data_IF_120563685493
#
_entry.id   IF_120563685493
#
_cell.length_a   1.000
_cell.length_b   1.000
_cell.length_c   1.000
_cell.angle_alpha   90.00
_cell.angle_beta   90.00
_cell.angle_gamma   90.00
#
_symmetry.space_group_name_H-M   'P 1'
#
loop_
_entity.id
_entity.type
_entity.pdbx_description
1 polymer ?
#
# COMPACT_ATOMS: atom_id res chain seq x y z
N UNK A 1 -7.21 5.06 14.07
CA UNK A 1 -6.21 4.18 14.31
C UNK A 1 -7.21 2.78 15.28
N UNK A 2 -7.05 1.16 14.32
CA UNK A 2 -7.51 0.26 15.47
C UNK A 2 -6.69 0.14 16.71
N UNK A 3 -7.81 0.07 18.04
CA UNK A 3 -6.56 -0.33 19.20
C UNK A 3 -7.00 -1.99 19.26
N UNK A 4 -6.07 -2.66 19.90
CA UNK A 4 -6.01 -4.09 19.66
C UNK A 4 -7.15 -4.72 20.21
N UNK A 5 -8.13 -4.29 20.99
CA UNK A 5 -9.33 -4.32 21.81
C UNK A 5 -10.42 -4.79 20.45
N UNK A 6 -10.58 -3.63 19.61
CA UNK A 6 -11.32 -3.60 18.79
C UNK A 6 -11.27 -4.95 17.56
N UNK A 7 -9.65 -5.08 17.12
CA UNK A 7 -9.39 -6.44 16.33
C UNK A 7 -9.18 -7.58 16.85
N UNK A 8 -9.33 -7.09 18.18
CA UNK A 8 -9.87 -8.82 19.00
C UNK A 8 -11.24 -9.49 18.18
N UNK A 9 -11.68 -8.49 18.77
CA UNK A 9 -13.50 -8.68 18.94
C UNK A 9 -13.89 -9.14 17.28
N UNK A 10 -13.51 -8.37 16.53
CA UNK A 10 -13.68 -8.51 14.62
C UNK A 10 -13.05 -10.05 14.01
N UNK A 11 -11.26 -10.34 14.66
CA UNK A 11 -10.98 -11.86 14.33
C UNK A 11 -11.86 -13.02 15.75
N UNK A 12 -13.03 -12.62 15.96
CA UNK A 12 -13.47 -13.49 16.59
C UNK A 12 -12.35 -14.11 17.99
N UNK A 13 -11.37 -13.59 18.52
CA UNK A 13 -10.33 -13.75 19.67
C UNK A 13 -10.32 -12.95 21.21
N UNK A 14 -9.89 -13.50 21.84
CA UNK A 14 -9.38 -12.70 22.78
C UNK A 14 -8.26 -11.54 22.63
N UNK A 15 -8.36 -10.02 23.07
CA UNK A 15 -7.58 -9.33 23.17
C UNK A 15 -6.21 -10.39 23.32
N UNK A 16 -5.73 -10.77 24.72
CA UNK A 16 -5.14 -11.59 25.13
C UNK A 16 -4.16 -12.31 24.26
N UNK A 17 -5.32 -13.21 23.34
CA UNK A 17 -4.77 -14.18 22.16
C UNK A 17 -4.00 -13.02 21.28
N UNK A 18 -4.92 -12.10 20.67
CA UNK A 18 -4.07 -10.89 19.76
C UNK A 18 -2.15 -10.85 20.67
N UNK A 19 -3.05 -10.08 21.77
CA UNK A 19 -1.21 -9.72 22.07
C UNK A 19 -0.63 -10.79 22.55
N UNK A 20 -0.42 -12.08 22.41
CA UNK A 20 -0.11 -13.36 22.83
C UNK A 20 0.76 -13.32 21.70
N UNK A 21 -0.32 -13.68 20.60
CA UNK A 21 0.08 -13.41 18.85
C UNK A 21 1.46 -12.00 18.40
N UNK A 22 1.56 -11.22 18.91
CA UNK A 22 2.23 -10.34 18.75
C UNK A 22 3.55 -10.29 19.70
N UNK A 23 3.58 -10.75 20.51
CA UNK A 23 4.45 -11.35 21.27
C UNK A 23 5.27 -12.53 20.95
N UNK A 24 4.62 -13.69 20.73
CA UNK A 24 5.13 -14.56 20.16
C UNK A 24 5.31 -14.39 18.26
N UNK A 25 5.78 -13.35 17.73
CA UNK A 25 6.00 -12.74 16.51
C UNK A 25 4.93 -13.58 15.18
N UNK A 26 3.71 -14.22 15.73
CA UNK A 26 2.92 -14.93 14.87
C UNK A 26 1.83 -13.85 14.01
N UNK A 27 1.43 -12.19 14.87
CA UNK A 27 1.23 -11.26 14.23
C UNK A 27 2.07 -10.12 14.36
N UNK A 28 2.30 -9.86 12.61
CA UNK A 28 2.93 -8.63 13.01
C UNK A 28 2.59 -7.23 12.40
N UNK A 29 2.12 -6.78 13.27
CA UNK A 29 1.53 -5.44 13.34
C UNK A 29 2.09 -4.34 12.54
N UNK A 30 2.14 -4.15 10.99
CA UNK A 30 3.09 -3.20 10.49
C UNK A 30 2.24 -2.01 9.98
N UNK A 31 2.49 -0.81 10.44
CA UNK A 31 2.36 0.45 10.01
C UNK A 31 2.84 0.68 8.05
N UNK A 32 2.27 0.65 7.28
CA UNK A 32 2.45 1.05 5.94
C UNK A 32 2.25 2.34 5.34
N UNK A 33 3.19 3.10 5.61
CA UNK A 33 3.03 4.74 5.37
C UNK A 33 2.77 4.29 3.59
N UNK A 34 1.77 5.32 3.62
CA UNK A 34 1.09 5.29 1.95
C UNK A 34 2.83 5.63 0.93
N UNK A 35 2.90 4.63 0.55
CA UNK A 35 3.98 5.27 -0.58
C UNK A 35 5.38 4.67 -0.65
N UNK A 36 5.78 3.93 0.39
CA UNK A 36 6.72 2.94 0.66
C UNK A 36 6.58 1.34 -0.50
N UNK A 37 6.42 1.26 -1.15
CA UNK A 37 6.34 -0.20 -2.07
C UNK A 37 7.44 -1.18 -1.78
N UNK A 38 8.46 -0.90 -1.12
CA UNK A 38 9.25 -1.82 -0.52
C UNK A 38 8.77 -2.54 1.06
N UNK A 39 8.27 -2.12 1.56
CA UNK A 39 7.18 -3.10 3.10
C UNK A 39 6.21 -3.52 2.33
N UNK A 40 5.45 -3.26 1.19
CA UNK A 40 4.20 -4.13 0.68
C UNK A 40 4.43 -5.04 0.29
N UNK A 41 5.84 -4.76 -1.13
CA UNK A 41 6.13 -5.56 -1.58
C UNK A 41 6.79 -7.18 -0.56
N UNK A 42 7.82 -6.38 0.53
CA UNK A 42 8.14 -7.67 0.63
C UNK A 42 7.00 -8.28 2.06
N UNK A 43 5.80 -7.88 1.84
CA UNK A 43 4.69 -8.22 2.78
C UNK A 43 3.95 -9.58 1.56
N UNK A 44 3.87 -8.72 0.53
CA UNK A 44 3.32 -9.84 -0.45
C UNK A 44 4.27 -11.12 -0.91
N UNK A 45 5.21 -10.52 -0.87
CA UNK A 45 6.86 -11.61 -1.07
C UNK A 45 6.27 -12.82 0.03
N UNK A 46 6.27 -12.09 1.27
CA UNK A 46 5.88 -13.55 2.65
C UNK A 46 4.53 -14.02 2.07
N UNK A 47 3.68 -13.57 1.82
CA UNK A 47 2.35 -14.12 1.28
C UNK A 47 2.44 -15.05 0.40
N UNK A 48 3.15 -14.81 -0.84
CA UNK A 48 3.81 -16.10 -1.53
C UNK A 48 4.31 -16.80 -0.87
N UNK A 49 5.18 -16.63 -0.38
CA UNK A 49 5.88 -17.95 0.48
C UNK A 49 4.71 -18.40 1.76
N UNK A 50 3.89 -18.19 2.18
CA UNK A 50 2.57 -18.82 2.81
C UNK A 50 3.18 -18.47 4.04
N UNK A 51 3.87 -17.85 5.00
CA UNK A 51 4.05 -17.03 5.91
C UNK A 51 2.99 -16.56 6.44
N UNK A 52 2.03 -15.64 5.59
CA UNK A 52 0.78 -14.92 6.33
C UNK A 52 -0.33 -15.76 5.99
N UNK A 53 -0.90 -16.03 6.76
CA UNK A 53 -2.58 -16.92 6.66
C UNK A 53 -3.44 -15.68 6.67
N UNK A 54 -3.08 -14.80 7.45
CA UNK A 54 -4.32 -13.73 7.30
C UNK A 54 -3.69 -12.54 7.17
N UNK A 55 -4.59 -11.83 6.05
CA UNK A 55 -3.81 -9.72 6.17
C UNK A 55 -5.06 -9.10 6.27
N UNK A 56 -4.72 -8.44 7.79
CA UNK A 56 -5.98 -7.48 7.85
C UNK A 56 -5.78 -6.21 7.94
N UNK A 57 -6.45 -5.78 6.54
CA UNK A 57 -6.48 -4.20 6.19
C UNK A 57 -7.50 -3.12 7.00
N UNK A 58 -7.14 -2.29 7.37
CA UNK A 58 -7.70 -0.92 7.77
C UNK A 58 -9.22 -0.64 6.94
N UNK A 59 -8.62 -0.33 5.53
CA UNK A 59 -9.78 0.03 4.33
C UNK A 59 -9.25 -0.55 3.09
N UNK A 60 -9.84 -1.00 2.08
CA UNK A 60 -9.52 -1.43 0.91
C UNK A 60 -8.80 -0.15 0.30
N UNK A 61 -8.92 0.79 0.35
CA UNK A 61 -8.14 1.71 -0.57
C UNK A 61 -6.43 2.73 -0.21
N UNK A 62 -6.74 1.92 1.33
CA UNK A 62 -5.17 2.07 1.77
C UNK A 62 -4.19 0.60 1.22
N UNK A 63 -4.82 -0.23 0.97
CA UNK A 63 -4.01 -1.69 -0.06
C UNK A 63 -3.62 -1.52 -1.00
N UNK A 64 -5.08 -1.08 -1.68
CA UNK A 64 -4.99 -0.68 -3.58
C UNK A 64 -5.95 0.03 -3.63
N UNK A 65 -6.20 1.13 -4.69
CA UNK A 65 -7.01 2.17 -5.37
C UNK A 65 -7.72 0.97 -6.64
N UNK A 66 -6.75 0.29 -7.22
CA UNK A 66 -7.24 -0.14 -8.13
C UNK A 66 -6.69 -1.77 -8.05
N UNK A 67 -7.21 -3.04 -8.74
CA UNK A 67 -6.52 -3.95 -8.33
C UNK A 67 -6.62 -4.50 -7.09
N UNK A 68 -7.66 -4.34 -6.04
CA UNK A 68 -7.82 -5.11 -4.75
C UNK A 68 -7.93 -6.30 -5.64
N UNK A 69 -8.93 -6.94 -6.24
CA UNK A 69 -9.66 -8.48 -6.63
C UNK A 69 -8.07 -9.37 -7.12
N UNK A 70 -7.25 -8.30 -7.53
CA UNK A 70 -6.10 -9.34 -7.75
C UNK A 70 -5.15 -9.44 -6.78
N UNK A 71 -4.78 -8.43 -5.91
CA UNK A 71 -4.11 -8.36 -4.81
C UNK A 71 -4.99 -9.65 -4.10
N UNK A 72 -6.24 -9.81 -3.81
CA UNK A 72 -6.92 -10.84 -3.21
C UNK A 72 -6.68 -12.03 -3.82
N UNK A 73 -6.41 -12.34 -4.96
CA UNK A 73 -6.50 -13.60 -6.23
C UNK A 73 -5.00 -13.86 -5.75
N UNK A 74 -4.04 -13.15 -5.60
CA UNK A 74 -2.81 -13.64 -5.04
C UNK A 74 -2.67 -13.87 -3.90
N UNK A 75 -3.24 -12.95 -2.86
CA UNK A 75 -3.27 -13.77 -1.22
C UNK A 75 -3.89 -15.11 -1.06
N UNK A 76 -4.88 -14.95 -2.14
CA UNK A 76 -5.73 -16.63 -1.61
C UNK A 76 -4.74 -17.67 -2.53
N UNK A 77 -4.16 -17.23 -3.47
CA UNK A 77 -3.11 -18.37 -4.09
C UNK A 77 -1.34 -19.14 -3.16
N UNK A 78 -1.57 -17.98 -2.20
CA UNK A 78 -0.56 -17.58 -1.13
C UNK A 78 -1.30 -18.58 0.16
N UNK A 79 -2.74 -18.73 0.25
CA UNK A 79 -3.19 -19.38 1.63
C UNK A 79 -3.26 -18.47 2.09
N UNK A 80 -3.42 -16.37 1.92
CA UNK A 80 -3.96 -15.88 3.03
C UNK A 80 -5.01 -15.12 2.19
N UNK A 81 -5.83 -15.30 3.59
CA UNK A 81 -7.31 -14.36 3.80
C UNK A 81 -7.28 -12.73 3.71
N UNK A 82 -7.74 -11.87 3.00
CA UNK A 82 -7.52 -10.31 3.06
C UNK A 82 -8.91 -9.93 3.51
N UNK A 83 -8.39 -9.12 5.14
CA UNK A 83 -9.86 -8.85 5.86
C UNK A 83 -9.65 -7.69 5.91
N UNK A 84 -11.06 -6.74 5.59
CA UNK A 84 -11.08 -5.14 5.53
C UNK A 84 -11.94 -4.84 6.98
N UNK A 85 -11.34 -4.49 7.66
CA UNK A 85 -11.42 -4.13 9.33
C UNK A 85 -12.67 -2.99 8.87
N UNK A 86 -12.15 -1.92 8.31
CA UNK A 86 -13.36 -0.66 7.85
C UNK A 86 -14.01 -0.41 7.12
N UNK A 87 -15.51 -0.39 7.38
CA UNK A 87 -16.40 0.02 6.28
C UNK A 87 -16.91 1.80 6.90
N UNK A 88 -16.54 2.52 7.61
CA UNK A 88 -16.95 3.51 7.71
C UNK A 88 -15.80 4.61 6.49
N UNK A 89 -16.18 4.51 5.61
CA UNK A 89 -15.53 5.43 4.39
C UNK A 89 -16.46 6.60 4.25
N UNK A 90 -16.12 7.44 4.20
CA UNK A 90 -16.15 8.07 3.09
C UNK A 90 -17.44 8.11 2.37
N UNK A 91 -18.30 9.58 2.34
CA UNK A 91 -19.16 9.22 0.94
C UNK A 91 -18.60 8.33 -0.12
N UNK A 92 -18.87 7.18 -1.04
CA UNK A 92 -18.41 6.89 -2.15
C UNK A 92 -17.90 7.59 -3.40
N UNK A 93 -18.59 8.55 -3.47
CA UNK A 93 -18.26 9.99 -4.03
C UNK A 93 -17.10 10.39 -3.62
N UNK A 94 -16.64 11.13 -1.92
CA UNK A 94 -15.74 11.12 -1.90
C UNK A 94 -14.37 10.84 -1.75
N UNK A 95 -14.45 9.59 -1.51
CA UNK A 95 -13.58 8.55 -2.08
C UNK A 95 -13.19 8.47 -3.46
N UNK A 96 -13.99 8.53 -3.96
CA UNK A 96 -13.63 8.57 -5.94
C UNK A 96 -12.59 10.02 -6.45
N UNK A 97 -13.26 10.73 -5.66
CA UNK A 97 -12.44 12.51 -5.78
C UNK A 97 -11.14 12.42 -5.50
N UNK A 98 -10.81 11.75 -4.13
CA UNK A 98 -9.90 11.79 -3.45
C UNK A 98 -8.72 10.81 -4.02
N UNK A 99 -9.37 9.89 -4.74
CA UNK A 99 -8.65 9.13 -5.77
C UNK A 99 -7.90 9.50 -6.89
N UNK A 100 -9.35 10.16 -7.55
CA UNK A 100 -8.70 10.89 -8.83
C UNK A 100 -7.59 12.04 -8.30
N UNK A 101 -7.56 13.00 -7.15
CA UNK A 101 -6.82 13.84 -7.35
C UNK A 101 -5.65 13.57 -6.90
N UNK A 102 -5.57 11.84 -6.55
CA UNK A 102 -3.90 11.76 -6.33
C UNK A 102 -3.13 11.16 -6.90
N UNK A 103 -4.23 10.51 -8.13
CA UNK A 103 -3.91 10.00 -9.39
C UNK A 103 -3.16 10.78 -10.55
N UNK A 104 -3.84 12.24 -10.69
CA UNK A 104 -3.69 13.55 -11.11
C UNK A 104 -2.42 13.70 -10.22
N UNK A 105 -2.37 14.41 -9.25
CA UNK A 105 -0.95 14.91 -8.12
C UNK A 105 0.07 14.33 -8.68
N UNK A 106 0.01 12.47 -8.94
CA UNK A 106 1.51 11.56 -8.83
C UNK A 106 1.92 12.15 -10.28
N UNK A 107 1.15 11.98 -11.35
CA UNK A 107 1.25 12.02 -12.70
C UNK A 107 1.75 13.77 -12.60
N UNK A 108 1.31 14.94 -12.27
CA UNK A 108 1.48 16.13 -12.49
C UNK A 108 3.31 16.43 -11.65
N UNK A 109 3.18 15.52 -10.30
CA UNK A 109 4.71 15.26 -10.00
C UNK A 109 5.86 14.61 -10.89
N UNK A 110 5.11 13.47 -11.74
CA UNK A 110 6.24 12.79 -12.60
C UNK A 110 6.68 13.76 -13.55
N UNK A 111 5.36 14.03 -14.25
CA UNK A 111 5.53 15.27 -15.71
C UNK A 111 6.62 16.75 -15.03
N UNK A 112 6.42 16.90 -14.31
CA UNK A 112 7.53 18.01 -14.01
C UNK A 112 8.90 17.75 -13.80
N UNK A 113 8.82 16.13 -13.50
CA UNK A 113 10.61 15.61 -13.58
C UNK A 113 10.92 15.71 -14.88
N UNK A 114 10.22 15.15 -15.26
CA UNK A 114 10.26 15.09 -16.96
C UNK A 114 10.47 16.03 -17.82
N UNK A 115 9.70 17.07 -17.43
CA UNK A 115 10.20 18.62 -17.75
C UNK A 115 11.49 19.07 -17.27
N UNK A 116 12.14 18.64 -16.19
CA UNK A 116 13.33 18.91 -15.58
C UNK A 116 14.38 18.30 -16.31
N UNK A 117 14.40 17.38 -16.27
CA UNK A 117 15.32 16.11 -17.36
C UNK A 117 15.17 16.48 -18.72
N UNK A 118 14.33 16.82 -19.64
CA UNK A 118 14.24 17.01 -20.63
C UNK A 118 15.06 18.74 -21.64
N UNK A 119 15.04 19.61 -20.28
CA UNK A 119 15.91 20.68 -20.02
C UNK A 119 17.27 20.26 -19.64
N UNK A 120 17.53 19.26 -18.71
CA UNK A 120 18.88 19.64 -18.26
C UNK A 120 19.72 18.76 -19.72
N UNK A 121 18.53 17.86 -20.59
CA UNK A 121 19.23 16.68 -21.86
C UNK A 121 19.79 18.19 -23.00
N UNK A 122 18.56 19.36 -23.24
CA UNK A 122 18.75 20.27 -23.84
C UNK A 122 20.05 21.04 -23.84
N UNK A 123 20.44 21.12 -22.54
CA UNK A 123 21.57 22.07 -22.25
C UNK A 123 22.94 21.35 -22.31
N UNK A 124 22.84 20.06 -21.79
CA UNK A 124 24.26 18.97 -22.37
C UNK A 124 24.40 19.77 -23.79
N UNK A 125 23.33 19.20 -24.62
CA UNK A 125 23.48 19.08 -26.54
C UNK A 125 24.49 20.57 -26.57
N UNK A 126 24.30 21.21 -25.83
CA UNK A 126 25.31 22.20 -26.63
C UNK A 126 26.33 22.65 -26.08
N UNK A 127 27.26 22.23 -25.46
CA UNK A 127 29.01 22.17 -24.96
C UNK A 127 29.46 21.50 -25.96
N UNK A 128 29.23 20.56 -27.05
CA UNK A 128 29.90 19.78 -27.76
C UNK A 128 30.03 20.58 -29.07
N UNK A 129 31.07 21.33 -29.47
CA UNK A 129 31.37 21.89 -30.52
C UNK A 129 31.94 23.16 -30.51
N UNK A 130 32.69 23.89 -30.17
CA UNK A 130 33.86 25.22 -30.91
C UNK A 130 35.09 25.09 -30.29
N UNK A 131 35.64 24.49 -30.67
CA UNK A 131 37.19 24.68 -30.48
C UNK A 131 37.90 24.58 -32.15
N UNK A 132 38.32 25.64 -32.72
CA UNK A 132 38.79 25.51 -33.84
C UNK A 132 39.71 26.42 -33.86
#
# INVERSE_FOLDING_TARGET
MYRIGEFAKRVGRSVSTVRRWEAEGRIAVRRLPSGRRKKFLALMDAVDRGEVGTLVVAHKDRLARFGFDFLEHVAARGGCEIVVANQESLSPQQELVEDLLAIVHTFSCRLYGLRRYLKELKGADLTVGDDR
#
